data_IF_336301523194
#
_entry.id   IF_336301523194
#
_cell.length_a   1.000
_cell.length_b   1.000
_cell.length_c   1.000
_cell.angle_alpha   90.00
_cell.angle_beta   90.00
_cell.angle_gamma   90.00
#
_symmetry.space_group_name_H-M   'P 1'
#
loop_
_entity.id
_entity.type
_entity.pdbx_description
1 polymer ?
#
# COMPACT_ATOMS: atom_id res chain seq x y z
N UNK A 1 11.25 -0.67 -1.19
CA UNK A 1 11.10 -1.32 -2.70
C UNK A 1 10.80 -2.64 -2.62
N UNK A 2 11.36 -3.71 -1.93
CA UNK A 2 10.36 -5.09 -1.77
C UNK A 2 9.25 -5.28 -1.50
N UNK A 3 8.43 -4.34 -0.29
CA UNK A 3 7.23 -4.27 -0.31
C UNK A 3 6.42 -4.05 -0.86
N UNK A 4 6.51 -3.23 -1.50
CA UNK A 4 5.59 -2.64 -2.75
C UNK A 4 5.54 -3.51 -3.91
N UNK A 5 6.61 -4.52 -4.17
CA UNK A 5 6.68 -5.05 -5.32
C UNK A 5 5.41 -6.74 -4.72
N UNK A 6 5.58 -7.16 -3.20
CA UNK A 6 4.89 -8.14 -2.72
C UNK A 6 3.48 -7.66 -2.78
N UNK A 7 3.04 -6.32 -2.41
CA UNK A 7 1.68 -5.77 -2.28
C UNK A 7 1.31 -5.95 -3.85
N UNK A 8 1.55 -5.23 -4.70
CA UNK A 8 1.38 -5.42 -6.20
C UNK A 8 1.10 -6.78 -6.81
N UNK A 9 2.45 -8.02 -6.34
CA UNK A 9 2.41 -9.16 -6.55
C UNK A 9 0.93 -9.70 -6.06
N UNK A 10 0.59 -9.71 -5.00
CA UNK A 10 -0.69 -9.94 -4.38
C UNK A 10 -1.99 -9.44 -4.58
N UNK A 11 -1.43 -8.21 -5.08
CA UNK A 11 -2.86 -7.71 -5.73
C UNK A 11 -3.20 -8.00 -7.46
N UNK A 12 -2.20 -7.74 -8.23
CA UNK A 12 -2.08 -8.58 -9.77
C UNK A 12 -2.74 -9.85 -9.16
N UNK A 13 -2.15 -10.66 -8.64
CA UNK A 13 -2.72 -12.06 -8.44
C UNK A 13 -4.02 -12.48 -8.27
N UNK A 14 -4.57 -11.56 -6.68
CA UNK A 14 -5.83 -11.43 -6.94
C UNK A 14 -6.55 -10.94 -7.41
N UNK A 15 -6.49 -9.96 -8.28
CA UNK A 15 -7.08 -9.55 -9.33
C UNK A 15 -7.07 -10.53 -11.37
N UNK A 16 -6.03 -10.98 -11.32
CA UNK A 16 -5.84 -12.17 -12.18
C UNK A 16 -7.04 -13.29 -11.81
N UNK A 17 -7.08 -13.62 -10.88
CA UNK A 17 -7.73 -14.85 -10.65
C UNK A 17 -9.07 -14.63 -10.45
N UNK A 18 -9.57 -13.42 -9.58
CA UNK A 18 -10.96 -13.16 -9.95
C UNK A 18 -11.71 -12.20 -11.11
N UNK A 19 -10.46 -11.92 -12.02
CA UNK A 19 -10.94 -11.31 -12.85
C UNK A 19 -11.21 -12.69 -14.54
N UNK A 20 -10.21 -13.88 -13.84
CA UNK A 20 -10.12 -14.79 -14.51
C UNK A 20 -11.01 -15.74 -14.59
N UNK A 21 -12.23 -16.05 -13.13
CA UNK A 21 -13.09 -16.49 -13.00
C UNK A 21 -14.41 -15.91 -13.26
N UNK A 22 -14.55 -14.59 -13.46
CA UNK A 22 -15.34 -13.87 -14.41
C UNK A 22 -15.72 -13.93 -15.25
N UNK A 23 -14.60 -13.43 -16.15
CA UNK A 23 -14.25 -13.01 -17.35
C UNK A 23 -13.41 -13.22 -18.46
N UNK A 24 -13.39 -14.88 -17.51
CA UNK A 24 -11.70 -14.94 -18.33
C UNK A 24 -10.58 -14.82 -19.03
N UNK A 25 -9.89 -14.63 -19.96
CA UNK A 25 -8.73 -14.22 -20.28
C UNK A 25 -8.52 -12.32 -20.44
N UNK A 26 -9.78 -11.80 -20.69
CA UNK A 26 -10.26 -10.55 -20.71
C UNK A 26 -9.96 -9.85 -18.91
N UNK A 27 -10.47 -10.67 -18.49
CA UNK A 27 -10.60 -10.52 -16.89
C UNK A 27 -9.43 -10.59 -16.23
N UNK A 28 -8.72 -11.81 -16.84
CA UNK A 28 -7.36 -11.60 -15.79
C UNK A 28 -6.24 -10.61 -16.28
N UNK A 29 -6.24 -10.01 -17.70
CA UNK A 29 -5.70 -9.20 -18.11
C UNK A 29 -6.00 -7.77 -17.31
N UNK A 30 -7.30 -7.51 -17.19
CA UNK A 30 -7.69 -6.06 -16.70
C UNK A 30 -7.75 -6.38 -14.92
N UNK A 31 -7.99 -7.11 -14.17
CA UNK A 31 -8.08 -7.60 -13.19
C UNK A 31 -6.22 -7.42 -12.55
N UNK A 32 -5.37 -8.07 -13.47
CA UNK A 32 -4.01 -7.86 -12.90
C UNK A 32 -3.44 -6.65 -13.57
N UNK A 33 -3.74 -5.37 -14.34
CA UNK A 33 -3.63 -4.29 -14.27
C UNK A 33 -4.34 -3.47 -13.16
N UNK A 34 -5.67 -3.74 -12.89
CA UNK A 34 -6.48 -3.13 -11.60
C UNK A 34 -5.29 -3.18 -10.67
N UNK A 35 -4.86 -4.73 -10.63
CA UNK A 35 -4.56 -4.97 -8.93
C UNK A 35 -2.91 -4.39 -8.75
N UNK A 36 -2.26 -3.83 -9.88
CA UNK A 36 -1.06 -3.01 -10.49
C UNK A 36 -1.25 -1.64 -9.65
N UNK A 37 -2.64 -1.16 -10.19
CA UNK A 37 -3.11 0.49 -9.66
C UNK A 37 -3.09 0.74 -8.58
N UNK A 38 -4.08 -0.91 -8.36
CA UNK A 38 -4.45 -0.22 -6.78
C UNK A 38 -3.39 -0.11 -5.53
N UNK A 39 -2.77 -1.33 -5.93
CA UNK A 39 -1.37 -1.47 -5.09
C UNK A 39 -0.45 -0.71 -4.96
N UNK A 40 -0.35 0.04 -5.85
CA UNK A 40 0.57 1.00 -5.90
C UNK A 40 -0.05 2.05 -5.06
N UNK A 41 -1.26 2.48 -5.08
CA UNK A 41 -2.01 4.07 -4.82
C UNK A 41 -2.27 3.73 -3.00
N UNK A 42 -2.72 2.53 -3.05
CA UNK A 42 -2.50 2.08 -1.52
C UNK A 42 -1.47 1.83 -0.67
N UNK A 43 -0.05 1.88 -1.38
CA UNK A 43 0.89 1.71 -0.63
C UNK A 43 1.14 2.97 -0.61
N UNK A 44 1.06 3.96 -1.32
CA UNK A 44 1.27 5.62 -1.63
C UNK A 44 0.70 6.11 -0.54
N UNK A 45 -0.57 5.94 -0.23
CA UNK A 45 -0.84 6.43 0.98
C UNK A 45 -0.78 6.08 2.55
N UNK A 46 -0.36 4.70 2.57
CA UNK A 46 -0.13 3.69 3.40
C UNK A 46 1.61 4.72 3.85
N UNK A 47 2.33 4.79 3.26
CA UNK A 47 3.75 5.39 3.60
C UNK A 47 3.46 6.82 4.31
N UNK A 48 2.24 7.50 3.25
CA UNK A 48 2.36 9.07 3.63
C UNK A 48 2.09 8.84 5.38
N UNK A 49 0.92 7.98 5.27
CA UNK A 49 -0.23 8.02 6.83
C UNK A 49 1.12 7.66 7.86
N UNK A 50 1.90 6.25 7.71
CA UNK A 50 2.94 5.68 8.42
C UNK A 50 4.45 7.24 8.59
N UNK A 51 4.56 8.07 7.47
CA UNK A 51 5.33 9.10 7.85
C UNK A 51 4.55 9.99 8.75
N UNK A 52 3.24 10.55 8.42
CA UNK A 52 2.75 11.75 9.73
C UNK A 52 2.69 10.88 11.19
N UNK A 53 2.71 9.73 11.27
CA UNK A 53 2.21 9.11 12.21
C UNK A 53 4.08 8.79 13.01
N UNK A 54 4.91 8.77 12.16
CA UNK A 54 6.32 8.64 12.96
C UNK A 54 6.63 10.12 13.29
N UNK A 55 6.40 11.13 12.36
CA UNK A 55 6.44 12.59 12.51
C UNK A 55 5.46 13.08 13.99
N UNK A 56 4.22 12.72 14.53
CA UNK A 56 3.62 12.89 15.31
C UNK A 56 4.17 12.01 16.59
N UNK A 57 5.04 11.27 16.27
CA UNK A 57 5.62 10.88 17.53
C UNK A 57 6.83 11.18 17.67
N UNK A 58 7.70 11.40 17.05
CA UNK A 58 8.49 11.98 16.94
C UNK A 58 8.58 13.80 18.02
N UNK A 59 7.48 14.53 17.19
CA UNK A 59 6.84 16.10 18.29
C UNK A 59 6.42 15.29 19.55
N UNK A 60 5.88 14.24 19.99
CA UNK A 60 5.86 14.35 21.41
C UNK A 60 7.34 13.76 22.09
N UNK A 61 7.94 12.90 21.37
CA UNK A 61 9.68 12.66 22.39
C UNK A 61 9.50 13.93 22.51
N UNK A 62 10.12 14.95 21.82
CA UNK A 62 10.89 15.92 21.81
C UNK A 62 10.24 17.57 22.60
N UNK A 63 8.93 17.16 22.81
CA UNK A 63 7.94 17.71 23.80
C UNK A 63 8.14 16.97 25.04
N UNK A 64 8.71 16.13 25.27
CA UNK A 64 8.22 15.70 26.30
C UNK A 64 10.08 15.68 27.22
N UNK A 65 10.97 15.93 26.33
CA UNK A 65 12.57 16.18 26.93
C UNK A 65 12.55 17.68 27.08
N UNK A 66 11.56 19.16 26.00
CA UNK A 66 11.20 20.14 26.32
C UNK A 66 10.84 20.62 27.38
N UNK A 67 9.82 19.77 28.62
CA UNK A 67 9.24 20.07 29.75
C UNK A 67 9.51 19.31 31.02
N UNK A 68 10.59 18.25 30.84
CA UNK A 68 11.12 16.99 31.70
C UNK A 68 12.05 18.01 32.88
N UNK A 69 12.27 19.13 32.66
CA UNK A 69 13.12 19.17 33.94
C UNK A 69 12.42 20.48 34.98
#
# INVERSE_FOLDING_TARGET
>A
MAELLILALAGTCAGIVGGGLTAGTSGMIVGGSTGLMTGSLIWALASTALQMRRERRLNRYFRQDFWGD
#
